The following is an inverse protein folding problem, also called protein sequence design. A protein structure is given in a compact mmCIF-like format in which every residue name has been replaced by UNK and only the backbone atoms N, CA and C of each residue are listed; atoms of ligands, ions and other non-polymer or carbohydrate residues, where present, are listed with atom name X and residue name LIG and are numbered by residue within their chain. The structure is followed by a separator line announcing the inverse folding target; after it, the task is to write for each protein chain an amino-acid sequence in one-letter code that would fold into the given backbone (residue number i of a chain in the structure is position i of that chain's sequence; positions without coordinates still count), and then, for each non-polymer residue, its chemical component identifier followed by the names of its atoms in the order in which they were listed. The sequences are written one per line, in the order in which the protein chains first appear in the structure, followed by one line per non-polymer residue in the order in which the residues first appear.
data_IF_021194099784
#
_entry.id   IF_021194099784
#
_cell.length_a   1.000
_cell.length_b   1.000
_cell.length_c   1.000
_cell.angle_alpha   90.00
_cell.angle_beta   90.00
_cell.angle_gamma   90.00
#
_symmetry.space_group_name_H-M   'P 1'
#
loop_
_entity.id
_entity.type
_entity.pdbx_description
1 polymer ?
#
# COMPACT_ATOMS: atom_id res chain seq x y z
N UNK A 1 27.97 -8.99 -13.52
CA UNK A 1 27.09 -8.46 -14.19
C UNK A 1 25.81 -9.92 -13.45
N UNK A 2 25.06 -9.33 -13.05
CA UNK A 2 23.88 -10.08 -12.18
C UNK A 2 23.00 -10.86 -13.28
N UNK A 3 22.63 -12.11 -13.50
CA UNK A 3 21.47 -12.96 -14.08
C UNK A 3 20.36 -12.41 -14.19
N UNK A 4 19.98 -11.81 -15.10
CA UNK A 4 18.63 -10.98 -14.87
C UNK A 4 17.44 -12.11 -15.13
N UNK A 5 17.80 -13.34 -15.80
CA UNK A 5 17.35 -13.84 -16.78
C UNK A 5 16.02 -14.59 -15.44
N UNK A 6 16.00 -15.00 -14.18
CA UNK A 6 15.46 -15.30 -13.35
C UNK A 6 14.10 -14.38 -12.77
N UNK A 7 14.64 -12.39 -12.97
CA UNK A 7 13.40 -12.42 -12.61
C UNK A 7 12.91 -11.75 -13.82
N UNK A 8 13.16 -11.82 -15.06
CA UNK A 8 12.85 -11.95 -16.70
C UNK A 8 11.88 -12.36 -16.65
N UNK A 9 12.08 -13.67 -16.35
CA UNK A 9 11.18 -15.05 -16.35
C UNK A 9 9.90 -15.15 -15.52
N UNK A 10 10.31 -14.74 -13.55
CA UNK A 10 8.95 -14.57 -13.05
C UNK A 10 8.73 -13.73 -13.31
N UNK A 11 8.90 -12.57 -13.87
CA UNK A 11 7.77 -11.45 -14.48
C UNK A 11 6.86 -12.31 -15.67
N UNK A 12 7.34 -12.36 -16.41
CA UNK A 12 6.60 -13.39 -17.78
C UNK A 12 6.23 -14.60 -17.49
N UNK A 13 5.98 -15.06 -16.26
CA UNK A 13 5.29 -16.60 -15.54
C UNK A 13 4.11 -15.78 -14.90
N UNK A 14 4.38 -14.46 -14.12
CA UNK A 14 3.21 -13.69 -13.59
C UNK A 14 2.40 -12.87 -14.31
N UNK A 15 2.80 -12.41 -15.42
CA UNK A 15 1.95 -11.79 -16.51
C UNK A 15 1.07 -12.71 -17.21
N UNK A 16 1.05 -14.31 -17.17
CA UNK A 16 0.06 -14.88 -17.80
C UNK A 16 -1.28 -14.99 -17.58
N UNK A 17 -1.58 -14.28 -19.10
CA UNK A 17 -3.02 -14.13 -19.37
C UNK A 17 -3.83 -14.66 -18.19
N UNK A 18 -4.36 -13.96 -17.07
CA UNK A 18 -5.62 -14.41 -16.47
C UNK A 18 -6.90 -13.90 -16.78
N UNK A 19 -7.50 -15.19 -17.22
CA UNK A 19 -8.92 -15.80 -17.58
C UNK A 19 -10.18 -15.05 -16.56
N UNK A 20 -10.33 -13.61 -17.06
CA UNK A 20 -11.83 -13.01 -16.70
C UNK A 20 -13.02 -13.43 -17.67
N UNK A 21 -13.51 -14.13 -17.57
CA UNK A 21 -15.08 -14.36 -18.62
C UNK A 21 -16.31 -13.76 -17.39
N UNK A 22 -17.01 -12.88 -17.88
CA UNK A 22 -18.33 -12.78 -17.10
C UNK A 22 -19.09 -14.45 -17.53
N UNK A 23 -19.48 -14.66 -16.71
CA UNK A 23 -20.50 -16.06 -16.55
C UNK A 23 -22.19 -15.54 -17.06
N UNK A 24 -22.77 -16.50 -17.65
CA UNK A 24 -23.81 -16.29 -18.41
C UNK A 24 -25.15 -15.19 -17.77
N UNK A 25 -24.71 -15.54 -16.39
CA UNK A 25 -26.09 -14.75 -15.40
C UNK A 25 -25.62 -12.95 -15.50
N UNK A 26 -24.12 -12.94 -15.41
CA UNK A 26 -23.81 -10.95 -15.93
C UNK A 26 -23.86 -10.36 -17.58
N UNK A 27 -23.83 -11.65 -17.83
CA UNK A 27 -23.54 -11.27 -19.41
C UNK A 27 -25.42 -10.79 -19.57
N UNK A 28 -26.47 -11.65 -19.19
CA UNK A 28 -27.88 -11.67 -19.03
C UNK A 28 -28.20 -9.85 -17.88
N UNK A 29 -27.48 -9.91 -16.98
CA UNK A 29 -27.83 -8.70 -16.32
C UNK A 29 -27.34 -7.30 -16.84
N UNK A 30 -25.94 -7.49 -18.07
CA UNK A 30 -25.34 -6.03 -18.10
C UNK A 30 -26.19 -5.87 -19.40
N UNK A 31 -26.53 -6.80 -20.58
CA UNK A 31 -27.22 -7.02 -21.53
C UNK A 31 -29.40 -5.71 -21.31
N UNK A 32 -29.44 -6.29 -19.71
CA UNK A 32 -30.74 -5.74 -19.36
C UNK A 32 -30.76 -4.11 -19.24
N UNK A 33 -29.69 -4.09 -18.63
CA UNK A 33 -29.28 -3.06 -17.96
C UNK A 33 -29.21 -1.91 -18.96
N UNK A 34 -28.04 -2.47 -19.98
CA UNK A 34 -27.86 -1.20 -21.25
C UNK A 34 -28.64 -1.27 -22.17
N UNK A 35 -29.80 -1.81 -22.28
CA UNK A 35 -31.00 -1.98 -22.90
C UNK A 35 -30.57 -2.41 -24.54
N UNK A 36 -29.58 -3.54 -24.46
CA UNK A 36 -29.52 -4.62 -25.31
C UNK A 36 -28.65 -3.36 -26.48
N UNK A 37 -27.49 -2.71 -26.36
CA UNK A 37 -26.86 -1.41 -26.29
C UNK A 37 -25.35 -1.81 -26.12
N UNK A 38 -24.22 -1.29 -27.12
CA UNK A 38 -22.92 -0.96 -26.67
C UNK A 38 -23.28 0.09 -24.84
N UNK A 39 -22.25 -0.35 -24.48
CA UNK A 39 -22.01 0.64 -22.92
C UNK A 39 -21.03 1.46 -23.69
N UNK A 40 -20.57 1.51 -24.96
CA UNK A 40 -19.54 2.79 -24.93
C UNK A 40 -19.46 3.21 -26.50
N UNK A 41 -20.37 2.69 -27.03
CA UNK A 41 -21.00 3.32 -28.52
C UNK A 41 -22.42 4.21 -28.25
N UNK A 42 -23.14 2.99 -27.18
CA UNK A 42 -24.44 3.09 -27.30
C UNK A 42 -25.31 2.93 -28.60
N UNK A 43 -24.85 1.99 -30.14
CA UNK A 43 -25.70 1.21 -30.76
C UNK A 43 -26.04 0.16 -30.43
N UNK A 44 -26.92 -0.25 -30.87
CA UNK A 44 -27.79 -1.67 -30.98
C UNK A 44 -27.06 -2.40 -30.64
N UNK A 45 -26.86 -3.68 -30.12
CA UNK A 45 -26.28 -5.19 -30.38
C UNK A 45 -26.64 -6.24 -31.32
N UNK A 46 -26.51 -7.01 -31.98
CA UNK A 46 -27.00 -7.93 -32.34
C UNK A 46 -26.88 -8.83 -31.51
N UNK A 47 -28.10 -9.51 -31.25
CA UNK A 47 -28.46 -10.74 -30.11
C UNK A 47 -28.34 -12.26 -30.83
N UNK A 48 -28.62 -12.50 -32.03
CA UNK A 48 -28.77 -13.30 -32.97
C UNK A 48 -27.32 -14.10 -33.23
N UNK A 49 -26.37 -13.50 -32.80
CA UNK A 49 -24.83 -14.21 -32.77
C UNK A 49 -24.21 -13.91 -31.87
N UNK A 50 -23.50 -14.96 -31.10
CA UNK A 50 -22.99 -14.64 -29.74
C UNK A 50 -21.34 -14.23 -30.22
N UNK A 51 -21.18 -13.92 -31.33
CA UNK A 51 -19.79 -13.40 -31.79
C UNK A 51 -19.29 -11.79 -32.14
N UNK A 52 -21.29 -11.32 -32.22
CA UNK A 52 -21.16 -10.11 -32.23
C UNK A 52 -20.96 -9.04 -31.16
N UNK A 53 -20.93 -9.30 -30.03
CA UNK A 53 -21.06 -8.87 -28.78
C UNK A 53 -20.12 -9.63 -27.86
N UNK A 54 -19.72 -8.81 -27.12
CA UNK A 54 -19.19 -9.28 -25.25
C UNK A 54 -19.09 -8.66 -24.68
N UNK A 55 -19.52 -9.27 -23.09
CA UNK A 55 -19.10 -8.64 -22.02
C UNK A 55 -17.81 -8.12 -21.54
N UNK A 56 -17.73 -6.85 -21.71
CA UNK A 56 -16.14 -6.30 -21.35
C UNK A 56 -15.84 -5.79 -19.86
N UNK A 57 -15.04 -6.39 -19.35
CA UNK A 57 -14.62 -5.62 -18.06
C UNK A 57 -13.89 -3.69 -18.25
N UNK A 58 -14.87 -3.41 -17.57
CA UNK A 58 -14.12 -2.02 -16.97
C UNK A 58 -12.62 -1.90 -16.49
N UNK A 59 -12.22 -2.47 -15.49
CA UNK A 59 -11.17 -3.23 -15.46
C UNK A 59 -10.79 -3.99 -15.69
N UNK A 60 -9.60 -4.11 -16.80
CA UNK A 60 -9.22 -6.46 -16.63
C UNK A 60 -9.02 -6.70 -15.47
N UNK A 61 -8.63 -7.96 -15.76
CA UNK A 61 -8.16 -8.68 -14.63
C UNK A 61 -6.96 -8.59 -14.14
N UNK A 62 -6.26 -8.67 -15.28
CA UNK A 62 -4.98 -8.12 -15.36
C UNK A 62 -4.27 -6.79 -14.63
N UNK A 63 -5.38 -6.19 -14.52
CA UNK A 63 -5.01 -4.76 -13.61
C UNK A 63 -5.76 -5.07 -12.24
N UNK A 64 -5.80 -6.16 -11.82
CA UNK A 64 -6.91 -6.57 -10.42
C UNK A 64 -8.31 -6.26 -10.61
N UNK A 65 -8.79 -6.18 -11.78
CA UNK A 65 -10.64 -5.82 -11.94
C UNK A 65 -11.46 -7.36 -11.61
N UNK A 66 -11.97 -6.71 -10.51
CA UNK A 66 -13.09 -8.43 -10.13
C UNK A 66 -13.43 -8.40 -11.14
N UNK A 67 -13.46 -10.33 -11.52
CA UNK A 67 -14.56 -10.88 -12.17
C UNK A 67 -15.65 -11.46 -11.99
N UNK A 68 -15.89 -11.18 -10.64
CA UNK A 68 -17.10 -11.95 -10.29
C UNK A 68 -18.29 -10.67 -10.04
N UNK A 69 -17.56 -9.73 -10.23
CA UNK A 69 -18.64 -8.00 -9.79
C UNK A 69 -19.17 -7.92 -11.20
N UNK A 70 -20.76 -7.69 -10.72
CA UNK A 70 -21.33 -7.04 -12.34
C UNK A 70 -21.35 -5.76 -12.70
N UNK A 71 -20.78 -5.14 -11.71
CA UNK A 71 -20.46 -3.42 -11.64
C UNK A 71 -19.20 -3.82 -12.80
N UNK A 72 -18.68 -4.50 -12.85
CA UNK A 72 -17.20 -4.76 -13.70
C UNK A 72 -17.57 -5.17 -14.91
N UNK A 73 -18.60 -5.49 -15.20
CA UNK A 73 -18.99 -5.77 -16.41
C UNK A 73 -19.84 -4.67 -17.51
N UNK A 74 -19.64 -4.72 -18.42
CA UNK A 74 -20.82 -4.07 -19.15
C UNK A 74 -20.46 -4.34 -21.16
N UNK A 75 -21.65 -4.73 -21.86
CA UNK A 75 -21.90 -5.28 -22.87
C UNK A 75 -21.22 -4.59 -24.14
N UNK A 76 -20.24 -4.67 -25.07
CA UNK A 76 -19.63 -4.11 -26.01
C UNK A 76 -19.79 -4.49 -27.65
N UNK A 77 -20.18 -3.87 -28.23
CA UNK A 77 -19.75 -4.42 -29.56
C UNK A 77 -18.26 -4.83 -29.84
N UNK A 78 -18.18 -5.88 -31.00
CA UNK A 78 -16.19 -6.09 -31.23
C UNK A 78 -15.52 -4.71 -31.39
N UNK A 79 -16.32 -4.00 -32.14
CA UNK A 79 -14.89 -2.51 -32.62
C UNK A 79 -14.78 -2.32 -30.85
N UNK A 80 -15.40 -1.67 -30.41
CA UNK A 80 -15.20 -1.01 -28.99
C UNK A 80 -14.37 -2.12 -28.09
N UNK A 81 -14.93 -3.30 -28.38
CA UNK A 81 -14.06 -4.29 -27.50
C UNK A 81 -12.58 -4.23 -27.48
N UNK A 82 -12.39 -4.21 -28.93
CA UNK A 82 -11.22 -4.02 -29.31
C UNK A 82 -9.92 -2.90 -29.11
N UNK A 83 -10.86 -1.81 -29.55
CA UNK A 83 -10.71 -0.45 -29.43
C UNK A 83 -9.98 -0.03 -27.96
N UNK A 84 -10.66 -0.25 -26.87
CA UNK A 84 -10.89 -0.75 -25.72
C UNK A 84 -9.16 -1.66 -25.03
N UNK A 85 -9.40 -2.73 -25.46
CA UNK A 85 -8.82 -3.95 -25.07
C UNK A 85 -7.93 -4.12 -23.63
N UNK A 86 -6.72 -4.19 -23.33
CA UNK A 86 -6.67 -4.71 -22.04
C UNK A 86 -6.33 -3.17 -20.82
N UNK A 87 -6.70 -1.99 -21.78
CA UNK A 87 -6.64 -0.76 -21.09
C UNK A 87 -7.77 -0.57 -19.75
N UNK A 88 -7.89 0.08 -18.63
CA UNK A 88 -8.42 0.63 -17.90
C UNK A 88 -9.41 1.46 -18.37
N UNK A 89 -10.92 1.38 -18.32
CA UNK A 89 -11.69 2.33 -19.08
C UNK A 89 -11.25 3.76 -18.44
N UNK A 90 -10.72 4.52 -17.26
CA UNK A 90 -10.45 5.51 -16.96
C UNK A 90 -8.93 5.84 -17.65
N UNK A 91 -8.28 5.53 -18.43
CA UNK A 91 -7.32 5.59 -19.29
C UNK A 91 -7.84 5.81 -20.81
N UNK A 92 -8.63 4.87 -21.43
CA UNK A 92 -9.55 5.52 -22.69
C UNK A 92 -9.92 6.73 -23.04
N UNK A 93 -8.75 8.06 -22.92
CA UNK A 93 -9.06 9.33 -23.56
C UNK A 93 -9.72 9.50 -24.44
N UNK A 94 -9.16 8.87 -25.74
CA UNK A 94 -9.75 8.41 -27.17
C UNK A 94 -11.16 8.59 -27.16
N UNK A 95 -12.01 7.33 -26.18
CA UNK A 95 -13.69 6.82 -26.40
C UNK A 95 -13.64 8.48 -25.46
N UNK A 96 -13.31 8.63 -24.09
CA UNK A 96 -13.82 9.87 -23.61
C UNK A 96 -13.89 10.67 -23.77
N UNK A 97 -13.09 11.55 -24.79
CA UNK A 97 -12.90 12.61 -25.63
C UNK A 97 -14.79 12.81 -27.00
N UNK A 98 -14.94 11.38 -26.79
CA UNK A 98 -15.74 11.41 -28.19
C UNK A 98 -17.27 10.83 -27.49
N UNK A 99 -17.40 10.21 -26.37
CA UNK A 99 -18.75 9.63 -25.89
C UNK A 99 -19.11 10.95 -25.35
N UNK A 100 -20.80 10.55 -25.21
CA UNK A 100 -21.72 11.26 -24.45
C UNK A 100 -21.11 11.60 -23.33
N UNK A 101 -21.42 13.05 -22.42
CA UNK A 101 -20.65 12.67 -21.46
C UNK A 101 -21.53 12.48 -20.04
N UNK A 102 -22.40 12.35 -19.98
CA UNK A 102 -23.34 11.44 -19.03
C UNK A 102 -22.95 9.99 -19.31
N UNK A 103 -22.77 8.98 -20.40
CA UNK A 103 -22.49 7.73 -20.70
C UNK A 103 -20.82 7.98 -19.79
N UNK A 104 -19.43 8.83 -19.42
CA UNK A 104 -18.34 8.42 -19.44
C UNK A 104 -18.80 8.58 -18.15
N UNK A 105 -19.64 9.36 -17.06
CA UNK A 105 -20.21 9.70 -15.41
C UNK A 105 -20.26 8.19 -15.72
N UNK A 106 -21.24 7.40 -16.19
CA UNK A 106 -22.09 6.59 -15.63
C UNK A 106 -21.12 5.36 -15.86
N UNK A 107 -20.05 5.46 -16.39
CA UNK A 107 -19.05 4.38 -16.68
C UNK A 107 -17.90 3.89 -15.80
N UNK A 108 -17.45 5.53 -15.56
CA UNK A 108 -17.16 5.72 -14.62
C UNK A 108 -17.13 5.67 -12.81
N UNK A 109 -18.13 6.10 -13.04
CA UNK A 109 -19.14 5.42 -11.52
C UNK A 109 -19.45 4.30 -11.52
N UNK A 110 -19.65 3.59 -12.51
CA UNK A 110 -19.39 2.15 -12.12
C UNK A 110 -18.29 1.58 -11.93
N UNK A 111 -17.50 1.62 -12.58
CA UNK A 111 -15.85 1.44 -12.14
C UNK A 111 -15.87 1.62 -11.12
N UNK A 112 -15.53 2.68 -10.66
CA UNK A 112 -15.49 3.19 -8.52
C UNK A 112 -16.26 2.12 -7.91
N UNK A 113 -18.02 1.98 -8.05
CA UNK A 113 -18.32 0.77 -7.51
C UNK A 113 -17.65 -0.47 -7.48
N UNK A 114 -17.16 -1.02 -8.61
CA UNK A 114 -16.85 -2.36 -9.05
C UNK A 114 -15.59 -1.84 -8.32
N UNK A 115 -14.89 -1.43 -7.58
CA UNK A 115 -13.15 -1.51 -7.28
C UNK A 115 -13.63 -1.42 -6.13
N UNK A 116 -14.13 -1.39 -5.09
CA UNK A 116 -14.53 -1.11 -4.15
C UNK A 116 -14.64 -2.84 -3.48
N UNK A 117 -14.82 -3.64 -4.02
CA UNK A 117 -15.04 -4.91 -4.50
C UNK A 117 -13.90 -6.18 -4.90
N UNK A 118 -13.17 -4.88 -5.32
CA UNK A 118 -11.43 -5.64 -5.68
C UNK A 118 -10.33 -5.39 -5.08
N UNK A 119 -9.75 -6.20 -5.34
CA UNK A 119 -8.39 -6.23 -4.56
C UNK A 119 -7.45 -5.16 -4.22
N UNK A 120 -7.23 -4.63 -3.21
CA UNK A 120 -6.88 -3.29 -2.63
C UNK A 120 -6.12 -3.24 -1.57
N UNK A 121 -4.57 -2.74 -1.73
CA UNK A 121 -3.59 -2.81 -0.89
C UNK A 121 -4.63 -1.99 0.54
N UNK A 122 -3.80 -2.27 1.26
CA UNK A 122 -4.68 -1.04 2.55
C UNK A 122 -3.98 0.35 2.60
N UNK A 123 -5.19 1.26 3.02
CA UNK A 123 -4.33 2.48 3.61
C UNK A 123 -3.65 3.00 4.20
N UNK A 124 -2.64 4.22 3.86
CA UNK A 124 -2.32 4.41 5.37
C UNK A 124 -2.75 4.76 6.97
N UNK A 125 -4.64 4.90 6.74
CA UNK A 125 -5.00 4.94 7.33
C UNK A 125 -5.17 4.09 8.72
N UNK A 126 -5.18 4.76 10.18
CA UNK A 126 -5.21 3.71 11.17
C UNK A 126 -6.84 3.19 11.47
N UNK A 127 -7.01 2.36 12.40
CA UNK A 127 -7.82 1.52 12.10
C UNK A 127 -9.62 2.44 13.07
N UNK A 128 -8.82 3.43 13.65
CA UNK A 128 -9.81 4.54 14.69
C UNK A 128 -9.92 5.67 12.95
N UNK A 129 -9.73 5.56 12.19
CA UNK A 129 -10.04 6.44 11.36
C UNK A 129 -11.62 6.21 10.94
N UNK A 130 -12.65 7.48 10.81
CA UNK A 130 -13.80 7.24 10.29
C UNK A 130 -14.26 6.45 8.55
N UNK A 131 -15.03 5.97 8.48
CA UNK A 131 -14.97 4.93 7.29
C UNK A 131 -15.07 5.89 6.54
N UNK A 132 -15.62 7.19 6.54
CA UNK A 132 -15.86 7.86 5.12
C UNK A 132 -14.26 8.40 4.90
N UNK A 133 -13.67 8.82 5.80
CA UNK A 133 -12.15 8.77 5.62
C UNK A 133 -11.13 7.83 4.58
N UNK A 134 -11.80 6.75 5.20
CA UNK A 134 -11.36 5.66 4.33
C UNK A 134 -12.15 5.56 2.78
N UNK A 135 -13.26 5.73 2.67
CA UNK A 135 -13.69 5.88 1.36
C UNK A 135 -12.83 7.05 0.46
N UNK A 136 -13.29 8.07 0.84
CA UNK A 136 -12.70 9.00 0.32
C UNK A 136 -11.37 9.32 -0.38
N UNK A 137 -10.41 8.34 0.41
CA UNK A 137 -8.75 7.68 0.55
C UNK A 137 -8.84 7.18 -1.05
N UNK A 138 -9.57 5.80 -0.95
CA UNK A 138 -10.06 4.97 -1.81
C UNK A 138 -10.76 5.41 -3.00
N UNK A 139 -11.72 6.16 -3.02
CA UNK A 139 -11.80 7.27 -4.02
C UNK A 139 -11.14 7.95 -5.04
N UNK A 140 -9.83 8.83 -3.92
CA UNK A 140 -8.83 9.26 -4.75
C UNK A 140 -7.78 8.45 -5.57
N UNK A 141 -7.57 7.33 -5.20
CA UNK A 141 -6.75 6.20 -5.66
C UNK A 141 -7.31 5.97 -7.17
N UNK A 142 -8.88 5.58 -6.63
CA UNK A 142 -9.54 5.21 -8.49
C UNK A 142 -9.80 5.77 -9.25
N UNK A 143 -9.53 7.46 -8.71
CA UNK A 143 -9.73 8.27 -10.06
C UNK A 143 -8.62 8.37 -10.90
N UNK A 144 -7.39 7.35 -10.22
CA UNK A 144 -6.13 7.04 -10.92
C UNK A 144 -6.46 5.76 -11.76
N UNK A 145 -5.60 5.80 -13.87
CA UNK A 145 -5.79 4.32 -13.98
C UNK A 145 -5.42 3.27 -13.04
N UNK A 146 -5.58 2.17 -12.95
CA UNK A 146 -4.72 0.56 -12.18
C UNK A 146 -3.86 0.83 -13.29
N UNK A 147 -2.82 -0.05 -12.63
CA UNK A 147 -1.72 -0.30 -13.30
C UNK A 147 -0.80 -1.76 -12.24
N UNK A 148 -0.33 -2.54 -12.67
CA UNK A 148 0.45 -3.71 -12.12
C UNK A 148 1.80 -3.81 -12.02
N UNK A 149 2.43 -3.97 -11.36
CA UNK A 149 3.67 -4.42 -10.79
C UNK A 149 4.34 -5.03 -9.86
N UNK A 150 5.43 -6.00 -9.97
CA UNK A 150 6.19 -6.69 -9.80
C UNK A 150 7.26 -6.58 -8.74
N UNK A 151 7.43 -6.35 -7.27
CA UNK A 151 8.30 -6.49 -6.50
C UNK A 151 8.92 -7.38 -5.97
N UNK A 152 9.98 -7.18 -5.77
CA UNK A 152 11.41 -8.00 -4.96
C UNK A 152 11.72 -7.89 -3.71
N UNK A 153 12.36 -8.70 -2.65
CA UNK A 153 12.91 -7.95 -1.80
C UNK A 153 13.98 -9.49 -1.26
N UNK A 154 14.77 -9.38 -1.38
CA UNK A 154 16.00 -10.73 -0.61
C UNK A 154 17.56 -10.62 -0.85
N UNK A 155 17.48 -11.71 -0.09
CA UNK A 155 18.96 -11.49 0.22
C UNK A 155 20.16 -12.36 -1.32
N UNK A 156 21.18 -11.57 -1.83
CA UNK A 156 21.27 -12.47 -2.56
C UNK A 156 23.40 -12.39 -2.41
N UNK A 157 23.95 -13.23 -2.89
CA UNK A 157 25.65 -12.60 -2.06
C UNK A 157 25.45 -12.50 -0.50
N UNK A 158 24.63 -11.93 0.08
CA UNK A 158 24.92 -11.77 1.67
C UNK A 158 24.48 -10.09 0.86
N UNK A 159 24.04 -9.60 0.30
CA UNK A 159 23.68 -8.09 -0.02
C UNK A 159 22.10 -8.20 -0.15
N UNK A 160 21.37 -6.89 0.63
CA UNK A 160 19.75 -7.29 0.31
C UNK A 160 19.50 -6.55 -1.02
N UNK A 161 18.81 -6.62 -2.02
CA UNK A 161 18.66 -6.85 -3.04
C UNK A 161 17.06 -6.52 -2.95
N UNK A 162 16.67 -5.14 -4.02
CA UNK A 162 15.34 -4.56 -4.30
C UNK A 162 15.36 -4.49 -6.05
N UNK A 163 13.88 -5.12 -6.34
CA UNK A 163 13.47 -4.76 -7.83
C UNK A 163 12.33 -4.74 -7.89
N UNK A 164 11.90 -3.52 -8.95
CA UNK A 164 10.35 -3.70 -9.23
C UNK A 164 10.79 -3.79 -10.79
N UNK A 165 9.79 -4.11 -11.18
CA UNK A 165 9.61 -4.62 -12.95
C UNK A 165 8.26 -4.75 -13.39
N UNK A 166 8.11 -4.56 -14.53
CA UNK A 166 6.65 -4.91 -14.94
C UNK A 166 6.86 -5.05 -16.36
N UNK A 167 5.26 -5.50 -17.03
CA UNK A 167 5.28 -5.38 -18.60
C UNK A 167 4.69 -4.56 -19.15
N UNK A 168 4.77 -4.05 -20.28
CA UNK A 168 4.11 -2.91 -21.06
C UNK A 168 2.77 -3.53 -21.48
N UNK A 169 2.62 -5.00 -21.89
CA UNK A 169 1.57 -5.23 -22.66
C UNK A 169 0.58 -4.87 -22.08
N UNK A 170 -0.05 -4.64 -20.74
CA UNK A 170 -1.08 -3.96 -20.10
C UNK A 170 -0.89 -2.78 -19.06
N UNK A 171 -2.25 -2.70 -19.28
CA UNK A 171 -1.96 -0.95 -17.83
C UNK A 171 -1.86 0.25 -19.15
N UNK A 172 -1.88 1.35 -18.33
CA UNK A 172 -1.79 2.60 -18.65
C UNK A 172 -0.09 3.00 -18.94
N UNK A 173 0.06 3.27 -20.48
CA UNK A 173 1.26 3.44 -20.85
C UNK A 173 1.32 4.73 -19.87
N UNK A 174 0.96 5.24 -20.14
CA UNK A 174 1.42 7.01 -19.24
C UNK A 174 1.52 6.49 -17.84
N UNK A 175 1.22 5.99 -17.10
CA UNK A 175 1.45 5.88 -15.89
C UNK A 175 1.93 5.23 -15.19
N UNK A 176 2.96 3.86 -16.55
CA UNK A 176 3.80 3.51 -16.24
C UNK A 176 5.18 4.12 -16.45
N UNK A 177 5.02 5.07 -17.43
CA UNK A 177 5.99 5.90 -17.86
C UNK A 177 6.41 7.03 -16.71
N UNK A 178 5.21 7.28 -16.02
CA UNK A 178 5.54 7.91 -14.77
C UNK A 178 6.00 7.37 -13.76
N UNK A 179 5.45 6.33 -13.74
CA UNK A 179 6.25 5.42 -12.41
C UNK A 179 7.59 5.12 -12.96
N UNK A 180 8.05 4.87 -14.20
CA UNK A 180 9.41 4.24 -14.44
C UNK A 180 10.23 5.86 -14.10
N UNK A 181 9.64 6.68 -14.50
CA UNK A 181 10.24 8.45 -14.11
C UNK A 181 10.57 8.49 -12.28
N UNK A 182 9.49 8.08 -11.73
CA UNK A 182 9.39 8.74 -10.37
C UNK A 182 11.13 7.84 -9.61
N UNK A 183 10.78 6.18 -10.57
CA UNK A 183 11.32 4.88 -9.43
C UNK A 183 12.91 5.43 -10.20
N UNK A 184 12.97 5.60 -11.32
CA UNK A 184 14.60 6.15 -11.30
C UNK A 184 14.97 7.39 -11.18
N UNK A 185 13.86 8.38 -11.32
CA UNK A 185 14.58 9.95 -10.70
C UNK A 185 14.30 10.64 -8.73
N UNK A 186 13.47 9.98 -8.27
CA UNK A 186 13.01 10.05 -6.85
C UNK A 186 13.83 9.31 -6.17
N UNK A 187 13.53 7.62 -6.54
CA UNK A 187 13.45 6.73 -5.92
C UNK A 187 15.56 6.44 -6.04
N UNK A 188 15.73 6.34 -6.90
CA UNK A 188 17.61 6.23 -7.07
C UNK A 188 17.74 5.12 -7.67
N UNK A 189 16.07 4.24 -8.63
CA UNK A 189 16.30 3.36 -9.08
C UNK A 189 17.21 2.87 -10.65
N UNK A 190 18.42 2.26 -10.77
CA UNK A 190 19.30 1.62 -12.03
C UNK A 190 17.90 0.74 -12.59
N UNK A 191 18.48 1.08 -13.68
CA UNK A 191 17.44 0.64 -15.29
C UNK A 191 18.56 -0.35 -15.37
N UNK A 192 17.75 -2.05 -15.20
CA UNK A 192 18.94 -3.33 -15.55
C UNK A 192 17.94 -3.98 -16.57
N UNK A 193 17.12 -3.80 -17.02
CA UNK A 193 16.15 -3.82 -18.70
C UNK A 193 14.92 -2.53 -18.55
N UNK A 194 14.51 -2.41 -20.17
CA UNK A 194 13.97 -1.30 -20.83
C UNK A 194 13.28 -1.91 -22.08
N UNK A 195 12.35 -1.83 -22.78
CA UNK A 195 11.31 -2.62 -23.36
C UNK A 195 9.99 -2.92 -23.33
N UNK A 196 9.81 -4.16 -23.74
CA UNK A 196 8.63 -5.17 -22.98
C UNK A 196 8.61 -5.07 -21.97
N UNK A 197 9.51 -5.03 -21.31
CA UNK A 197 9.60 -5.56 -19.60
C UNK A 197 10.98 -4.33 -19.08
N UNK A 198 10.11 -3.61 -18.44
CA UNK A 198 11.02 -2.63 -17.44
C UNK A 198 11.21 -3.46 -16.48
N UNK A 199 12.57 -3.38 -15.88
CA UNK A 199 13.19 -3.92 -14.80
C UNK A 199 14.11 -3.18 -13.89
N UNK A 200 13.75 -2.61 -12.56
CA UNK A 200 14.60 -1.88 -12.33
C UNK A 200 15.04 -2.08 -10.64
N UNK A 201 16.82 -2.34 -10.27
CA UNK A 201 17.18 -2.21 -8.88
C UNK A 201 17.24 -1.15 -7.78
N UNK A 202 15.97 -1.22 -7.09
CA UNK A 202 16.29 0.09 -6.06
C UNK A 202 16.84 -0.12 -4.96
N UNK A 203 18.15 0.49 -4.49
CA UNK A 203 18.14 1.21 -3.31
C UNK A 203 17.26 0.43 -1.95
N UNK A 204 17.75 -0.66 -0.78
CA UNK A 204 17.63 -1.19 -0.11
C UNK A 204 16.89 -0.64 0.76
N UNK A 205 17.50 0.69 1.26
CA UNK A 205 16.66 1.94 2.27
C UNK A 205 15.23 2.33 1.58
N UNK A 206 15.24 2.67 0.29
CA UNK A 206 14.61 3.54 -0.52
C UNK A 206 12.99 2.62 -1.13
N UNK A 207 13.47 1.05 -1.11
CA UNK A 207 12.38 -0.02 -1.87
C UNK A 207 11.14 -0.01 -0.88
N UNK A 208 10.97 0.58 0.16
CA UNK A 208 9.56 0.24 0.60
C UNK A 208 8.88 1.56 0.72
N UNK A 209 9.43 2.66 0.48
CA UNK A 209 9.14 3.82 0.28
C UNK A 209 8.48 3.74 -1.06
N UNK A 210 9.34 3.71 -1.95
CA UNK A 210 8.89 3.29 -3.46
C UNK A 210 7.48 2.37 -3.83
N UNK A 211 7.48 1.31 -3.09
CA UNK A 211 6.31 0.40 -3.04
C UNK A 211 4.98 1.13 -2.84
N UNK A 212 4.95 2.07 -1.51
CA UNK A 212 3.58 2.67 -1.21
C UNK A 212 3.67 3.61 -2.15
N UNK A 213 4.83 4.32 -2.73
CA UNK A 213 4.11 5.65 -3.78
C UNK A 213 3.67 4.89 -4.80
N UNK A 214 3.72 3.59 -5.29
CA UNK A 214 3.08 2.73 -6.22
C UNK A 214 1.90 2.43 -6.27
N UNK A 215 1.82 1.72 -4.67
CA UNK A 215 0.32 1.76 -4.15
C UNK A 215 -0.41 2.97 -4.44
N UNK A 216 0.36 4.11 -3.51
CA UNK A 216 -0.89 5.43 -3.93
C UNK A 216 -1.52 5.79 -4.95
N UNK A 217 0.06 5.86 -6.21
CA UNK A 217 -0.49 5.87 -7.65
C UNK A 217 -1.61 5.17 -7.96
N UNK A 218 -2.40 4.17 -7.32
CA UNK A 218 -3.06 3.15 -7.93
C UNK A 218 -2.52 1.57 -8.59
N UNK A 219 -1.62 1.66 -8.32
CA UNK A 219 -0.46 0.35 -8.56
C UNK A 219 -1.17 -1.04 -7.66
N UNK A 220 -0.89 -1.90 -8.17
CA UNK A 220 -1.48 -3.24 -7.62
C UNK A 220 0.68 -3.38 -7.82
N UNK A 221 0.76 -3.27 -6.43
CA UNK A 221 1.98 -4.49 -6.25
C UNK A 221 2.22 -5.59 -6.08
N UNK A 222 2.53 -6.65 -6.80
CA UNK A 222 2.60 -7.98 -6.85
C UNK A 222 3.86 -8.64 -6.21
N UNK A 223 3.83 -9.23 -4.99
CA UNK A 223 5.29 -10.12 -4.73
C UNK A 223 5.72 -11.10 -5.91
N UNK A 224 6.68 -10.96 -6.31
CA UNK A 224 7.85 -11.62 -7.22
C UNK A 224 8.13 -12.83 -6.54
N UNK A 225 7.68 -13.84 -7.47
CA UNK A 225 8.49 -14.92 -6.83
C UNK A 225 9.50 -15.79 -7.80
N UNK A 226 11.04 -15.28 -7.04
CA UNK A 226 11.84 -16.16 -7.66
C UNK A 226 12.78 -17.04 -7.25
N UNK A 227 12.77 -17.94 -7.74
CA UNK A 227 13.31 -19.26 -7.58
C UNK A 227 14.45 -19.26 -6.85
N UNK A 228 14.69 -19.78 -5.78
CA UNK A 228 15.94 -19.89 -5.07
C UNK A 228 16.62 -18.48 -4.29
N UNK A 229 15.80 -17.76 -4.45
CA UNK A 229 16.05 -16.21 -3.70
C UNK A 229 15.10 -16.64 -1.90
N UNK A 230 16.46 -16.25 -1.38
CA UNK A 230 15.68 -16.25 0.35
C UNK A 230 14.99 -15.05 0.49
N UNK A 231 13.64 -14.39 -0.02
CA UNK A 231 12.53 -13.92 0.64
C UNK A 231 12.60 -13.65 1.95
N UNK A 232 12.54 -12.42 2.22
CA UNK A 232 12.50 -11.82 3.46
C UNK A 232 11.24 -12.06 4.11
N UNK A 233 11.38 -12.75 5.11
CA UNK A 233 10.06 -13.21 5.93
C UNK A 233 8.83 -12.48 6.01
N UNK A 234 8.01 -13.23 5.36
CA UNK A 234 6.53 -12.84 5.74
C UNK A 234 5.85 -12.11 7.25
N UNK A 235 6.58 -12.37 8.41
CA UNK A 235 5.80 -12.10 8.79
C UNK A 235 6.70 -10.68 9.60
N UNK A 236 7.20 -10.07 8.41
CA UNK A 236 7.91 -8.37 8.87
C UNK A 236 6.94 -7.71 8.75
N UNK A 237 6.04 -6.78 9.57
CA UNK A 237 5.41 -5.97 9.38
C UNK A 237 5.50 -4.97 8.32
N UNK A 238 6.64 -4.94 7.81
CA UNK A 238 6.99 -3.63 7.14
C UNK A 238 6.71 -4.39 5.33
N UNK A 239 6.59 -5.40 5.35
CA UNK A 239 6.25 -6.36 4.62
C UNK A 239 4.82 -6.01 3.88
N UNK A 240 4.27 -5.88 4.58
CA UNK A 240 2.97 -5.72 4.52
C UNK A 240 1.73 -5.16 3.49
N UNK A 241 2.65 -4.84 3.02
CA UNK A 241 2.76 -4.24 1.77
C UNK A 241 1.95 -5.48 0.57
N UNK A 242 2.37 -6.58 0.77
CA UNK A 242 2.54 -7.65 -0.08
C UNK A 242 1.03 -7.95 0.38
N UNK A 243 0.06 -7.54 1.55
CA UNK A 243 -1.73 -7.66 1.71
C UNK A 243 -2.23 -7.28 0.69
N UNK A 244 -3.10 -7.82 0.14
CA UNK A 244 -4.36 -7.13 -0.27
C UNK A 244 -5.53 -7.54 0.05
N UNK A 245 -6.56 -7.09 0.23
CA UNK A 245 -8.54 -6.77 0.71
C UNK A 245 -8.97 -6.82 -0.53
N UNK A 246 -10.03 -8.08 -0.40
CA UNK A 246 -11.24 -7.77 -1.86
C UNK A 246 -12.53 -6.70 -1.19
N UNK A 247 -12.85 -5.86 -0.06
CA UNK A 247 -13.48 -5.19 0.52
C UNK A 247 -13.32 -3.77 1.63
N UNK A 248 -14.21 -3.07 1.36
CA UNK A 248 -14.14 -1.81 2.55
C UNK A 248 -13.70 -2.38 3.99
N UNK A 249 -14.80 -3.21 4.18
CA UNK A 249 -14.36 -3.19 5.87
C UNK A 249 -13.09 -4.06 6.04
N UNK A 250 -12.60 -5.10 5.36
CA UNK A 250 -11.38 -5.75 5.68
C UNK A 250 -10.53 -4.85 5.98
N UNK A 251 -10.53 -4.39 4.60
CA UNK A 251 -9.66 -2.81 4.40
C UNK A 251 -9.72 -1.75 5.92
N UNK A 252 -10.48 -1.82 6.70
CA UNK A 252 -10.90 -0.37 7.51
C UNK A 252 -10.54 -1.22 9.12
N UNK A 253 -10.70 -3.29 9.17
CA UNK A 253 -10.74 -3.79 10.01
C UNK A 253 -9.52 -3.98 10.74
N UNK A 254 -8.62 -3.43 10.41
CA UNK A 254 -7.19 -3.92 9.99
C UNK A 254 -6.64 -3.63 12.15
N UNK A 255 -6.38 -5.29 12.50
CA UNK A 255 -5.91 -4.94 13.34
C UNK A 255 -4.33 -4.81 13.21
N UNK A 256 -2.84 -4.54 13.42
CA UNK A 256 -1.67 -4.77 13.46
C UNK A 256 -1.72 -6.14 13.85
N UNK A 257 -1.21 -7.22 13.34
CA UNK A 257 -0.88 -8.32 13.77
C UNK A 257 -0.20 -8.62 14.75
N UNK A 258 0.62 -7.70 15.05
CA UNK A 258 1.69 -7.89 15.83
C UNK A 258 1.99 -6.29 16.68
N UNK A 259 1.07 -5.92 16.72
CA UNK A 259 1.02 -4.45 17.55
C UNK A 259 2.35 -3.37 17.37
N UNK A 260 2.54 -3.45 15.85
CA UNK A 260 3.62 -2.40 15.77
C UNK A 260 3.89 -1.56 15.24
N UNK A 261 4.54 -0.28 14.42
CA UNK A 261 4.32 0.69 13.90
C UNK A 261 3.47 0.89 12.72
N UNK A 262 2.80 2.78 12.96
CA UNK A 262 1.83 2.97 11.95
C UNK A 262 2.84 2.38 10.41
N UNK A 263 1.83 2.28 9.62
CA UNK A 263 2.47 1.72 8.07
C UNK A 263 3.46 3.23 7.87
N UNK A 264 4.57 2.99 6.83
CA UNK A 264 4.85 4.19 6.30
C UNK A 264 4.06 5.29 5.89
N UNK A 265 4.10 6.30 6.38
CA UNK A 265 3.36 7.53 6.34
C UNK A 265 3.86 8.15 4.61
N UNK A 266 2.46 8.09 3.62
CA UNK A 266 2.71 8.42 2.55
C UNK A 266 2.57 10.09 3.40
N UNK A 267 3.45 11.23 2.62
CA UNK A 267 3.91 12.35 3.37
C UNK A 267 2.56 12.97 3.58
N UNK A 268 2.38 13.16 5.11
CA UNK A 268 0.98 13.89 5.84
C UNK A 268 0.90 15.11 5.15
N UNK A 269 -0.53 15.15 3.95
CA UNK A 269 -0.76 16.68 3.83
C UNK A 269 -1.34 16.87 4.76
N UNK A 270 -0.56 17.92 5.72
CA UNK A 270 -1.38 18.58 6.48
C UNK A 270 -2.40 19.16 6.54
N UNK A 271 -2.85 19.26 7.59
CA UNK A 271 -4.36 19.41 7.94
C UNK A 271 -3.92 20.88 7.64
N UNK A 272 -4.69 21.66 7.16
CA UNK A 272 -4.60 23.24 6.90
C UNK A 272 -5.74 23.93 8.03
N UNK A 273 -6.38 22.98 8.10
CA UNK A 273 -7.60 23.47 9.51
C UNK A 273 -7.10 23.66 10.90
N UNK A 274 -7.33 25.35 11.39
CA UNK A 274 -6.29 25.81 13.02
C UNK A 274 -6.65 24.91 13.73
N UNK A 275 -7.53 24.59 13.35
CA UNK A 275 -8.55 23.85 14.86
C UNK A 275 -7.84 22.58 14.73
N UNK A 276 -7.71 21.72 13.57
CA UNK A 276 -7.26 20.46 13.89
C UNK A 276 -5.47 20.60 14.36
N UNK A 277 -4.66 21.88 13.56
CA UNK A 277 -3.16 21.87 13.70
C UNK A 277 -3.40 22.25 15.30
N UNK A 278 -4.08 23.36 16.00
CA UNK A 278 -4.50 23.27 17.60
C UNK A 278 -4.45 21.96 18.59
N UNK A 279 -5.50 21.14 18.10
CA UNK A 279 -5.49 19.96 18.50
C UNK A 279 -4.44 18.89 19.06
N UNK A 280 -4.03 18.96 17.29
CA UNK A 280 -2.17 18.26 17.58
C UNK A 280 -1.72 18.21 18.70
N UNK A 281 -1.47 19.53 18.12
CA UNK A 281 -0.41 20.50 18.88
C UNK A 281 -0.54 19.78 20.49
N UNK A 282 -1.98 20.28 21.37
CA UNK A 282 -2.12 19.72 22.22
C UNK A 282 -2.00 18.51 23.04
N UNK A 283 -2.88 17.77 21.81
CA UNK A 283 -2.28 16.31 21.64
C UNK A 283 -0.64 15.92 21.89
N UNK A 284 -0.11 15.92 20.96
CA UNK A 284 1.66 15.92 21.20
C UNK A 284 1.85 16.89 22.58
N UNK A 285 1.73 17.53 22.95
CA UNK A 285 2.08 18.27 24.05
C UNK A 285 1.38 17.58 25.67
N UNK A 286 0.60 17.01 25.44
CA UNK A 286 0.16 16.10 26.51
C UNK A 286 0.63 14.71 26.63
N UNK A 287 1.15 14.37 25.33
CA UNK A 287 1.92 12.78 24.83
C UNK A 287 3.53 13.31 25.84
N UNK A 288 3.51 14.08 25.19
CA UNK A 288 5.54 14.45 26.07
C UNK A 288 5.14 14.93 27.47
N UNK A 289 4.26 15.33 27.97
CA UNK A 289 4.14 15.60 29.55
C UNK A 289 4.45 13.91 30.29
N UNK A 290 3.24 13.40 30.03
CA UNK A 290 2.85 12.05 29.89
C UNK A 290 4.17 11.33 30.28
N UNK A 291 4.92 11.40 29.10
CA UNK A 291 6.30 10.47 28.82
C UNK A 291 7.20 11.44 29.88
N UNK A 292 7.41 12.52 30.38
CA UNK A 292 8.14 13.26 31.24
C UNK A 292 7.88 12.71 32.55
N UNK A 293 6.77 12.85 32.84
CA UNK A 293 5.92 12.28 34.62
C UNK A 293 6.23 10.80 34.55
N UNK A 294 6.33 10.04 33.99
CA UNK A 294 6.88 8.60 33.70
C UNK A 294 7.88 8.28 33.72
N UNK A 295 8.99 8.75 32.86
CA UNK A 295 10.48 8.65 33.00
C UNK A 295 11.22 9.52 34.38
N UNK A 296 10.32 10.53 35.09
CA UNK A 296 10.84 11.21 36.10
C UNK A 296 9.88 10.16 37.20
N UNK A 297 9.31 9.88 37.37
CA UNK A 297 8.38 8.29 38.70
C UNK A 297 9.45 7.20 38.46
N UNK A 298 9.41 7.03 37.49
CA UNK A 298 11.00 5.63 37.14
C UNK A 298 12.17 5.46 37.47
N UNK A 299 13.16 7.09 37.41
CA UNK A 299 13.89 7.06 38.39
C UNK A 299 13.89 7.20 39.51
N UNK A 300 12.76 8.34 40.00
CA UNK A 300 12.45 8.22 41.23
C UNK A 300 12.70 7.11 42.17
N UNK A 301 11.24 5.84 41.35
CA UNK A 301 11.46 4.85 41.98
C UNK A 301 12.91 3.94 42.17
N UNK A 302 13.46 3.93 41.05
CA UNK A 302 14.82 3.68 40.74
C UNK A 302 15.40 3.68 42.23
N UNK A 303 15.36 5.12 42.30
CA UNK A 303 16.32 6.15 43.32
C UNK A 303 16.24 5.31 45.01
N UNK A 304 15.11 5.55 44.91
CA UNK A 304 14.04 4.74 46.62
C UNK A 304 14.63 3.68 46.69
N UNK A 305 14.30 2.63 45.61
CA UNK A 305 15.01 0.86 45.57
C UNK A 305 16.07 1.23 46.08
N UNK A 306 17.36 1.44 45.60
CA UNK A 306 18.68 2.10 45.98
C UNK A 306 19.27 2.30 47.18
N UNK A 307 18.30 3.76 47.38
CA UNK A 307 18.46 4.01 48.75
C UNK A 307 17.79 2.53 49.97
N UNK A 308 16.81 2.26 49.72
CA UNK A 308 15.87 1.14 50.93
C UNK A 308 17.19 -0.17 51.20
N UNK A 309 17.74 -0.52 49.60
CA UNK A 309 18.86 -1.66 50.30
C UNK A 309 20.11 -0.79 50.32
N UNK A 310 20.43 0.16 50.14
CA UNK A 310 22.04 0.14 50.92
C UNK A 310 21.73 0.65 52.42
N UNK A 311 20.54 0.89 52.55
CA UNK A 311 20.39 1.52 54.13
C UNK A 311 20.29 0.28 54.93
N UNK A 312 19.16 -0.95 54.25
CA UNK A 312 19.37 -2.57 54.60
C UNK A 312 20.80 -2.76 54.79
N UNK A 313 21.19 -3.31 53.60
CA UNK A 313 22.74 -3.63 53.97
C UNK A 313 23.83 -3.11 55.32
N UNK A 314 23.59 -2.12 55.31
CA UNK A 314 24.07 -0.75 56.13
C UNK A 314 23.52 -1.23 57.58
N UNK A 315 22.86 -1.73 57.48
CA UNK A 315 22.10 -2.24 59.18
C UNK A 315 22.11 -3.59 59.41
N UNK A 316 22.57 -4.65 58.79
CA UNK A 316 23.17 -6.11 58.15
C UNK A 316 21.81 -6.48 58.66
N UNK A 317 20.59 -5.93 57.73
CA UNK A 317 19.38 -6.76 57.51
C UNK A 317 19.04 -7.01 56.26
N UNK A 318 19.95 -7.22 55.42
CA UNK A 318 20.54 -7.74 53.69
C UNK A 318 21.42 -8.26 53.26
N UNK A 319 22.46 -9.14 53.05
CA UNK A 319 23.46 -9.71 52.50
C UNK A 319 23.72 -8.28 51.42
N UNK A 320 25.03 -8.18 51.38
CA UNK A 320 25.80 -7.36 49.88
C UNK A 320 25.58 -8.09 49.09
N UNK A 321 25.23 -7.50 47.58
CA UNK A 321 25.12 -8.35 46.97
C UNK A 321 26.30 -8.13 46.15
N UNK A 322 26.51 -9.27 44.81
CA UNK A 322 27.69 -9.43 44.52
C UNK A 322 28.08 -8.01 43.69
N UNK A 323 29.21 -7.81 43.51
CA UNK A 323 29.69 -6.65 43.09
C UNK A 323 29.64 -6.52 41.38
N UNK A 324 29.34 -7.46 40.56
CA UNK A 324 29.18 -7.20 39.12
C UNK A 324 27.53 -6.90 39.04
N UNK A 325 26.39 -7.51 40.03
CA UNK A 325 25.32 -7.14 39.81
C UNK A 325 24.40 -5.84 40.45
N UNK A 326 25.46 -5.43 41.60
CA UNK A 326 25.14 -4.02 41.88
C UNK A 326 25.80 -3.65 40.98
N UNK A 327 26.24 -3.59 39.99
CA UNK A 327 27.39 -2.15 39.07
C UNK A 327 26.16 -2.34 37.65
N UNK A 328 26.13 -3.40 37.58
CA UNK A 328 24.71 -3.84 36.43
C UNK A 328 23.43 -2.89 36.74
N UNK A 329 22.83 -3.13 38.08
CA UNK A 329 21.49 -2.40 38.69
C UNK A 329 22.01 -1.29 38.63
N UNK A 330 23.02 0.02 39.30
CA UNK A 330 23.67 0.93 39.36
C UNK A 330 23.17 1.66 38.01
N UNK A 331 24.13 1.03 36.81
CA UNK A 331 23.75 1.30 35.44
C UNK A 331 22.85 1.16 35.10
N UNK A 332 21.49 0.90 35.44
CA UNK A 332 20.15 0.46 34.77
C UNK A 332 19.37 2.08 35.63
N UNK A 333 19.86 2.23 36.76
CA UNK A 333 19.37 3.60 37.77
C UNK A 333 19.81 4.93 36.58
N UNK A 334 21.16 4.80 36.77
CA UNK A 334 21.92 6.19 35.64
C UNK A 334 20.89 5.75 34.16
N UNK A 335 20.76 5.07 33.26
CA UNK A 335 20.30 4.89 32.56
C UNK A 335 19.19 5.48 32.44
N UNK A 336 18.11 4.96 33.33
CA UNK A 336 16.80 6.03 33.71
C UNK A 336 17.33 7.30 34.14
N UNK A 337 17.70 7.67 34.61
CA UNK A 337 18.02 9.68 35.02
C UNK A 337 18.93 10.07 33.67
N UNK A 338 19.37 9.65 33.14
CA UNK A 338 19.84 9.67 31.54
C UNK A 338 18.89 10.29 30.56
N UNK A 339 17.87 9.17 30.78
CA UNK A 339 16.99 9.34 30.15
C UNK A 339 15.86 10.28 30.24
N UNK A 340 15.40 10.34 31.60
CA UNK A 340 14.60 11.66 32.17
C UNK A 340 15.30 12.96 32.03
N UNK A 341 16.69 13.07 31.97
CA UNK A 341 17.34 14.32 31.51
C UNK A 341 17.36 15.17 30.27
N UNK A 342 17.19 13.67 29.06
CA UNK A 342 17.54 14.06 28.12
C UNK A 342 15.71 14.73 28.11
N UNK A 343 14.83 13.90 28.53
CA UNK A 343 13.27 14.26 28.00
C UNK A 343 12.97 15.48 28.86
N UNK A 344 13.45 16.13 29.69
CA UNK A 344 13.80 17.87 30.43
C UNK A 344 14.44 18.63 29.30
N UNK A 345 15.84 18.29 28.43
CA UNK A 345 16.23 18.87 28.03
C UNK A 345 15.23 19.74 26.59
N UNK A 346 14.71 18.11 26.06
CA UNK A 346 13.95 18.91 24.75
C UNK A 346 12.86 19.57 24.99
N UNK A 347 12.07 19.61 26.47
CA UNK A 347 10.87 20.23 26.70
C UNK A 347 11.36 21.80 26.72
N UNK A 348 12.61 21.69 27.12
CA UNK A 348 12.92 23.17 27.96
C UNK A 348 13.28 24.14 26.33
N UNK A 349 13.76 23.29 24.90
CA UNK A 349 14.13 23.90 23.90
C UNK A 349 12.63 23.94 22.93
N UNK A 350 11.61 23.32 23.09
CA UNK A 350 10.25 23.37 22.64
C UNK A 350 9.54 24.45 23.08
N UNK A 351 9.89 25.56 23.81
CA UNK A 351 8.97 26.16 24.23
C UNK A 351 9.06 27.56 24.26
#
# INVERSE_FOLDING_TARGET
MRELTPFLDAIARADAPLEGKANGWQRKAVLAEFGSACAFCSAPLDLSSPKSWTATPLVPAQLGGPASVVENWVPACRPCAAAKGLRDVVSWSEWRAKADPDRVALLLERRRSALLYAENHFTPLSRHSKRERLLSHLLARFARPRFQVYAWSGEVDGERVCMVGWNSRSGDALALSETLLALRLRDGGEVLAEGQVALLRLPANGFLGAVWALIEAHGIVVPLEVPGGGQVDDDDWRECWRHRVMDPVSNHKRVPMTGGPALPHAPRVLSTNPDSVRRLAQLQAAKRADLLESAELAYQEALARKGKYLERVKRGLEAPMPLDEYRAWADEVRALGVTWARLVNESLTSG
#
